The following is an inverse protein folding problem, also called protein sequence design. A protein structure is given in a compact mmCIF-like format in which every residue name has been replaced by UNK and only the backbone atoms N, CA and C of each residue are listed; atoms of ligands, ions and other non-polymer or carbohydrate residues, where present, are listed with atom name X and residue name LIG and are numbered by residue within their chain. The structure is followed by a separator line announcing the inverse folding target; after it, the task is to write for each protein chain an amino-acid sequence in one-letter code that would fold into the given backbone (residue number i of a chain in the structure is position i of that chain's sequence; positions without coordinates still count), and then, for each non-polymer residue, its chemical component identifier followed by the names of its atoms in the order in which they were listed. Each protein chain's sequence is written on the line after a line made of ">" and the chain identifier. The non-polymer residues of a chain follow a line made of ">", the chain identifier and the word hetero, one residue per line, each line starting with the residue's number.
data_IF_642380945164
#
_entry.id   IF_642380945164
#
_cell.length_a   1.000
_cell.length_b   1.000
_cell.length_c   1.000
_cell.angle_alpha   90.00
_cell.angle_beta   90.00
_cell.angle_gamma   90.00
#
_symmetry.space_group_name_H-M   'P 1'
#
loop_
_entity.id
_entity.type
_entity.pdbx_description
1 polymer ?
#
# COMPACT_ATOMS: atom_id res chain seq x y z
N UNK A 1 -15.59 13.62 20.38
CA UNK A 1 -13.86 13.33 19.55
C UNK A 1 -13.45 13.23 18.56
N UNK A 2 -13.48 11.83 18.47
CA UNK A 2 -13.09 10.75 17.28
C UNK A 2 -13.98 11.11 16.16
N UNK A 3 -15.25 11.29 16.24
CA UNK A 3 -16.04 11.10 14.70
C UNK A 3 -16.19 12.63 14.70
N UNK A 4 -15.24 13.81 15.11
CA UNK A 4 -15.09 15.19 14.66
C UNK A 4 -13.76 15.55 14.15
N UNK A 5 -12.48 15.26 14.99
CA UNK A 5 -11.19 14.55 14.32
C UNK A 5 -11.61 14.36 12.58
N UNK A 6 -12.18 13.00 12.47
CA UNK A 6 -12.33 12.25 11.23
C UNK A 6 -13.47 13.35 10.34
N UNK A 7 -14.32 14.01 10.85
CA UNK A 7 -14.85 15.19 9.63
C UNK A 7 -13.62 15.95 9.60
N UNK A 8 -13.13 16.57 10.27
CA UNK A 8 -11.63 17.78 9.96
C UNK A 8 -11.01 16.92 9.05
N UNK A 9 -10.49 15.51 9.12
CA UNK A 9 -9.86 14.67 8.50
C UNK A 9 -10.10 14.57 6.92
N UNK A 10 -11.46 14.42 6.56
CA UNK A 10 -11.68 14.12 5.84
C UNK A 10 -12.40 15.64 4.78
N UNK A 11 -11.69 16.78 5.76
CA UNK A 11 -12.36 18.09 4.62
C UNK A 11 -10.66 18.56 4.45
N UNK A 12 -9.65 17.85 4.59
CA UNK A 12 -8.49 18.18 4.73
C UNK A 12 -7.56 18.79 5.12
N UNK A 13 -8.56 19.17 6.67
CA UNK A 13 -8.28 19.54 7.82
C UNK A 13 -6.98 19.18 8.83
N UNK A 14 -6.07 18.83 8.55
CA UNK A 14 -5.48 18.00 8.46
C UNK A 14 -4.96 18.51 10.28
N UNK A 15 -4.25 19.65 10.29
CA UNK A 15 -4.15 19.96 11.75
C UNK A 15 -4.64 20.14 12.38
N UNK A 16 -6.24 20.64 12.34
CA UNK A 16 -7.56 20.45 13.05
C UNK A 16 -7.65 19.28 13.44
N UNK A 17 -7.40 18.50 12.55
CA UNK A 17 -7.71 16.78 12.79
C UNK A 17 -6.75 16.31 13.95
N UNK A 18 -5.40 16.73 14.46
CA UNK A 18 -4.21 16.25 14.63
C UNK A 18 -4.41 16.74 15.98
N UNK A 19 -4.39 17.77 15.93
CA UNK A 19 -5.30 18.43 17.55
C UNK A 19 -6.13 17.60 18.31
N UNK A 20 -6.99 17.36 17.95
CA UNK A 20 -8.18 16.30 18.20
C UNK A 20 -7.46 14.76 18.45
N UNK A 21 -6.97 14.61 18.12
CA UNK A 21 -6.09 13.00 17.71
C UNK A 21 -5.48 13.04 19.20
N UNK A 22 -4.51 14.12 19.35
CA UNK A 22 -3.50 14.05 20.56
C UNK A 22 -4.66 14.84 21.75
N UNK A 23 -5.82 15.22 21.62
CA UNK A 23 -6.60 15.13 22.86
C UNK A 23 -7.00 13.90 23.39
N UNK A 24 -7.19 13.33 22.29
CA UNK A 24 -7.74 11.89 22.35
C UNK A 24 -6.73 10.94 22.98
N UNK A 25 -5.17 10.88 22.57
CA UNK A 25 -4.24 10.01 23.22
C UNK A 25 -3.38 10.49 24.23
N UNK A 26 -4.04 11.84 25.04
CA UNK A 26 -3.84 12.27 26.11
C UNK A 26 -4.98 11.52 27.34
N UNK A 27 -6.01 10.87 27.01
CA UNK A 27 -7.22 10.15 28.13
C UNK A 27 -6.63 8.38 27.07
N UNK A 28 -6.60 8.36 26.24
CA UNK A 28 -6.33 6.91 25.41
C UNK A 28 -4.80 6.53 25.28
N UNK A 29 -3.99 6.66 25.65
CA UNK A 29 -2.55 6.79 25.10
C UNK A 29 -2.31 5.87 23.44
N UNK A 30 -2.93 4.05 23.66
CA UNK A 30 -2.72 3.11 22.70
C UNK A 30 -3.75 2.94 21.84
N UNK A 31 -4.48 4.31 21.83
CA UNK A 31 -5.52 4.28 21.02
C UNK A 31 -5.39 3.97 19.46
N UNK A 32 -5.45 2.32 19.32
CA UNK A 32 -4.82 2.31 17.76
C UNK A 32 -5.45 3.06 16.80
N UNK A 33 -6.64 3.10 16.71
CA UNK A 33 -7.66 3.66 15.71
C UNK A 33 -7.03 5.16 15.67
N UNK A 34 -6.93 5.63 16.77
CA UNK A 34 -6.55 7.49 16.56
C UNK A 34 -5.09 7.26 16.50
N UNK A 35 -4.62 6.48 17.20
CA UNK A 35 -2.86 6.48 16.42
C UNK A 35 -2.77 6.58 14.72
N UNK A 36 -3.61 5.61 14.20
CA UNK A 36 -3.47 5.48 12.21
C UNK A 36 -3.58 6.50 11.97
N UNK A 37 -4.88 6.83 12.31
CA UNK A 37 -5.34 8.21 11.62
C UNK A 37 -4.86 9.42 11.58
N UNK A 38 -4.42 9.64 13.16
CA UNK A 38 -3.03 10.69 13.49
C UNK A 38 -2.26 10.45 12.56
N UNK A 39 -1.71 9.53 12.25
CA UNK A 39 -0.41 8.93 11.38
C UNK A 39 -0.99 9.69 9.93
N UNK A 40 -1.85 8.94 9.33
CA UNK A 40 -2.29 9.48 8.34
C UNK A 40 -2.24 10.78 8.59
N UNK A 41 -3.04 11.71 9.11
CA UNK A 41 -3.27 13.31 8.83
C UNK A 41 -1.70 14.05 8.76
N UNK A 42 -0.67 13.04 9.62
CA UNK A 42 0.65 13.66 9.58
C UNK A 42 1.35 13.66 8.10
N UNK A 43 0.99 12.23 7.33
CA UNK A 43 1.75 11.57 6.33
C UNK A 43 0.94 13.03 5.40
N UNK A 44 0.11 13.12 5.33
CA UNK A 44 -1.05 14.26 4.57
C UNK A 44 -0.52 15.50 4.95
N UNK A 45 -0.38 15.99 5.71
CA UNK A 45 0.45 17.41 6.07
C UNK A 45 2.06 17.31 5.81
N UNK A 46 2.40 16.48 5.57
CA UNK A 46 4.40 16.45 5.08
C UNK A 46 4.60 16.25 5.96
N UNK A 47 4.31 15.81 6.99
CA UNK A 47 5.13 15.71 8.84
C UNK A 47 5.78 14.18 8.66
N UNK A 48 6.11 13.88 7.83
CA UNK A 48 6.41 12.25 7.01
C UNK A 48 7.33 11.67 8.66
N UNK A 49 8.46 12.27 9.32
CA UNK A 49 9.32 12.01 10.50
C UNK A 49 8.55 11.44 11.45
N UNK A 50 7.25 12.47 11.65
CA UNK A 50 6.18 12.48 12.82
C UNK A 50 5.21 10.96 12.52
N UNK A 51 4.63 11.34 11.10
CA UNK A 51 4.23 9.87 10.69
C UNK A 51 4.45 9.00 11.08
N UNK A 52 5.86 8.52 10.75
CA UNK A 52 6.55 7.38 11.05
C UNK A 52 6.25 7.14 12.50
N UNK A 53 7.12 7.40 13.25
CA UNK A 53 6.60 7.67 15.02
C UNK A 53 5.20 6.41 15.23
N UNK A 54 4.44 7.61 14.93
CA UNK A 54 3.29 7.27 14.93
C UNK A 54 2.59 5.70 14.45
N UNK A 55 3.19 5.78 13.40
CA UNK A 55 3.16 4.06 12.52
C UNK A 55 3.91 3.21 13.64
N UNK A 56 5.01 3.79 14.12
CA UNK A 56 6.02 2.53 14.66
C UNK A 56 5.36 2.22 15.99
N UNK A 57 4.68 3.23 16.98
CA UNK A 57 4.01 2.81 18.29
C UNK A 57 2.60 1.26 18.03
N UNK A 58 1.89 1.75 16.80
CA UNK A 58 1.22 0.86 16.21
C UNK A 58 2.09 -0.42 16.18
N UNK A 59 2.76 -0.38 15.01
CA UNK A 59 3.50 -1.64 15.02
C UNK A 59 4.40 -2.57 16.39
N UNK A 60 4.58 -1.90 17.38
CA UNK A 60 5.42 -1.88 18.35
C UNK A 60 3.73 -2.88 19.62
N UNK A 61 2.18 -2.84 19.18
CA UNK A 61 1.24 -3.29 19.39
C UNK A 61 1.23 -4.50 18.71
N UNK A 62 1.13 -4.05 17.06
CA UNK A 62 0.49 -4.65 16.39
C UNK A 62 1.53 -4.65 14.92
N UNK A 63 2.53 -6.05 15.07
CA UNK A 63 3.70 -6.02 14.23
C UNK A 63 2.96 -6.12 12.61
N UNK A 64 1.80 -7.10 12.50
CA UNK A 64 1.12 -7.54 11.47
C UNK A 64 -0.22 -6.44 11.01
N UNK A 65 -0.07 -5.37 11.61
CA UNK A 65 -0.86 -3.96 11.30
C UNK A 65 -0.77 -3.56 9.98
N UNK A 66 -1.61 -3.98 8.36
CA UNK A 66 -0.88 -3.20 7.06
C UNK A 66 -1.47 -2.30 7.15
N UNK A 67 -2.37 -1.13 7.85
CA UNK A 67 -2.18 -0.15 7.47
C UNK A 67 -0.92 0.98 8.32
N UNK A 68 -0.28 0.27 9.43
CA UNK A 68 0.83 0.70 9.84
C UNK A 68 2.18 0.38 8.93
N UNK A 69 2.13 -0.97 8.51
CA UNK A 69 3.52 -1.27 7.36
C UNK A 69 3.27 -0.33 6.15
N UNK A 70 2.43 -0.36 5.55
CA UNK A 70 2.13 0.46 4.04
C UNK A 70 2.30 1.84 4.67
N UNK A 71 1.96 2.16 5.76
CA UNK A 71 2.09 3.80 6.76
C UNK A 71 3.88 4.36 6.46
N UNK A 72 4.37 2.85 7.01
CA UNK A 72 5.77 3.06 7.35
C UNK A 72 6.68 2.92 5.76
N UNK A 73 5.99 2.08 4.97
CA UNK A 73 6.38 2.33 3.48
C UNK A 73 6.22 3.61 2.83
N UNK A 74 5.56 4.36 3.11
CA UNK A 74 4.83 5.43 2.28
C UNK A 74 5.69 6.83 3.21
N UNK A 75 5.89 6.50 4.52
CA UNK A 75 6.49 7.62 5.15
C UNK A 75 8.05 6.95 4.71
N UNK A 76 8.48 6.05 5.02
CA UNK A 76 10.52 5.84 4.35
C UNK A 76 10.11 6.66 2.80
N UNK A 77 9.41 5.96 1.90
CA UNK A 77 9.51 6.49 0.44
C UNK A 77 9.48 7.92 0.58
N UNK A 78 8.52 8.29 1.30
CA UNK A 78 8.65 10.24 1.63
C UNK A 78 9.71 10.85 1.96
N UNK A 79 10.91 10.07 2.75
CA UNK A 79 12.12 10.44 2.88
C UNK A 79 12.90 10.06 1.88
N UNK A 80 12.98 9.43 0.94
CA UNK A 80 13.89 8.89 -0.47
C UNK A 80 14.55 7.67 0.51
N UNK A 81 14.43 6.85 1.46
CA UNK A 81 14.85 5.74 1.84
C UNK A 81 13.98 4.26 1.34
N UNK A 82 14.19 4.49 0.03
CA UNK A 82 13.18 3.55 -0.51
C UNK A 82 13.52 2.21 -0.63
N UNK A 83 14.97 1.56 -0.04
CA UNK A 83 14.93 0.07 0.69
C UNK A 83 14.36 -0.14 1.61
N UNK A 84 14.19 0.84 2.72
CA UNK A 84 13.26 0.55 3.92
C UNK A 84 11.93 0.87 3.54
N UNK A 85 11.61 1.74 2.68
CA UNK A 85 10.21 1.59 2.09
C UNK A 85 9.81 0.02 1.79
N UNK A 86 10.86 -0.41 0.62
CA UNK A 86 10.29 -1.54 -0.20
C UNK A 86 10.44 -2.92 1.03
N UNK A 87 10.84 -3.03 2.32
CA UNK A 87 10.85 -3.87 3.26
C UNK A 87 9.69 -4.00 3.60
N UNK A 88 9.31 -2.74 4.05
CA UNK A 88 7.38 -2.48 5.10
C UNK A 88 6.37 -3.21 3.49
N UNK A 89 6.34 -2.55 2.79
CA UNK A 89 5.55 -2.81 1.84
C UNK A 89 5.90 -4.27 1.44
N UNK A 90 6.79 -5.19 1.46
CA UNK A 90 7.09 -6.50 1.54
C UNK A 90 6.42 -7.30 2.59
N UNK A 91 6.63 -6.81 3.75
CA UNK A 91 5.38 -7.20 5.14
C UNK A 91 4.05 -6.89 4.64
N UNK A 92 3.85 -5.86 4.45
CA UNK A 92 2.75 -5.49 4.06
C UNK A 92 1.53 -6.60 3.10
N UNK A 93 2.61 -6.88 1.92
CA UNK A 93 2.16 -7.70 0.82
C UNK A 93 2.86 -9.40 2.11
N UNK A 94 3.10 -9.92 2.83
CA UNK A 94 2.82 -11.18 2.95
C UNK A 94 1.46 -11.11 3.87
N UNK A 95 1.39 -10.07 4.60
CA UNK A 95 -0.33 -10.52 5.49
C UNK A 95 -1.21 -10.01 4.52
N UNK A 96 -1.04 -8.82 3.08
CA UNK A 96 -2.35 -9.04 2.21
C UNK A 96 -2.07 -9.26 0.98
N UNK A 97 -1.28 -10.38 0.71
CA UNK A 97 -1.08 -10.65 -1.01
C UNK A 97 -1.87 -9.88 -2.51
N UNK A 98 -2.46 -9.75 -2.21
CA UNK A 98 -3.96 -9.58 -3.44
C UNK A 98 -4.25 -7.45 -3.04
N UNK A 99 -3.73 -6.94 -2.34
CA UNK A 99 -3.72 -5.65 -2.06
C UNK A 99 -3.63 -4.49 -2.95
N UNK A 100 -3.87 -4.10 -4.15
CA UNK A 100 -3.72 -3.41 -5.51
C UNK A 100 -3.12 -2.11 -4.63
N UNK A 101 -3.49 -1.53 -3.41
CA UNK A 101 -2.91 -0.40 -3.12
C UNK A 101 -1.05 -0.74 -2.78
N UNK A 102 -1.12 -2.01 -2.23
CA UNK A 102 0.34 -2.30 -1.96
C UNK A 102 1.24 -2.44 -2.77
N UNK A 103 0.33 -3.37 -3.53
CA UNK A 103 1.33 -3.71 -5.06
C UNK A 103 1.40 -2.01 -5.84
N UNK A 104 0.78 -1.46 -5.88
CA UNK A 104 1.29 0.00 -6.66
C UNK A 104 2.22 0.66 -6.15
N UNK A 105 2.17 0.76 -4.90
CA UNK A 105 3.40 1.79 -4.26
C UNK A 105 4.85 0.42 -4.15
N UNK A 106 4.62 -0.80 -4.29
CA UNK A 106 5.76 -1.65 -4.34
C UNK A 106 6.31 -1.56 -5.55
N UNK A 107 5.77 -1.56 -6.74
CA UNK A 107 6.36 -1.50 -8.59
C UNK A 107 6.47 0.08 -8.55
N UNK A 108 5.85 0.70 -7.87
CA UNK A 108 6.88 2.53 -7.90
C UNK A 108 7.96 2.39 -7.04
N UNK A 109 8.04 1.95 -5.80
CA UNK A 109 9.38 2.10 -4.84
C UNK A 109 10.34 1.15 -6.24
N UNK A 110 10.21 -0.07 -6.74
CA UNK A 110 10.86 -0.60 -7.51
C UNK A 110 11.42 0.13 -8.51
N UNK A 111 10.66 0.95 -9.61
CA UNK A 111 10.86 1.35 -10.33
C UNK A 111 11.68 2.69 -10.46
N UNK A 112 11.33 3.86 -8.92
CA UNK A 112 12.35 4.69 -8.27
C UNK A 112 13.30 3.93 -8.22
N UNK A 113 13.60 3.15 -7.19
CA UNK A 113 15.16 2.10 -6.85
C UNK A 113 16.19 2.30 -8.30
N UNK A 114 15.50 1.27 -9.46
CA UNK A 114 16.43 1.45 -10.33
C UNK A 114 16.29 2.72 -11.23
N UNK A 115 15.62 3.51 -11.41
CA UNK A 115 15.79 5.01 -11.25
C UNK A 115 16.70 5.96 -11.20
N UNK A 116 17.03 5.83 -9.58
CA UNK A 116 17.57 6.51 -8.74
C UNK A 116 18.65 5.53 -7.66
N UNK A 117 19.55 4.71 -7.72
CA UNK A 117 20.10 4.44 -6.89
C UNK A 117 20.78 5.07 -6.14
N UNK A 118 20.79 4.36 -4.74
CA UNK A 118 21.25 5.42 -4.09
C UNK A 118 21.68 4.52 -2.72
N UNK A 119 22.55 4.72 -1.88
CA UNK A 119 23.22 3.97 -0.52
C UNK A 119 22.29 3.86 0.75
N UNK A 120 21.27 3.02 1.07
CA UNK A 120 20.46 3.04 2.31
C UNK A 120 21.05 3.57 3.69
N UNK A 121 20.23 4.41 4.58
CA UNK A 121 21.21 4.39 5.99
C UNK A 121 21.29 3.80 6.35
N UNK A 122 22.41 3.41 7.16
CA UNK A 122 22.80 2.63 7.93
C UNK A 122 21.78 2.55 9.16
N UNK A 123 21.23 0.98 9.44
CA UNK A 123 20.33 0.85 10.77
C UNK A 123 21.05 0.39 11.70
N UNK A 124 21.07 1.13 12.99
CA UNK A 124 21.86 0.82 14.04
C UNK A 124 21.21 -0.28 14.86
N UNK A 125 22.27 -1.50 14.58
CA UNK A 125 21.70 -2.95 15.17
C UNK A 125 21.47 -2.67 16.76
N UNK A 126 20.71 -3.43 17.03
CA UNK A 126 20.09 -3.52 18.45
C UNK A 126 20.55 -4.69 18.95
N UNK A 127 21.95 -4.30 19.61
CA UNK A 127 22.95 -4.93 20.18
C UNK A 127 22.48 -5.61 21.30
N UNK A 128 21.02 -5.85 21.85
CA UNK A 128 20.16 -6.20 22.57
C UNK A 128 19.39 -7.30 22.51
N UNK A 129 18.94 -7.14 20.90
CA UNK A 129 18.20 -8.28 20.46
C UNK A 129 19.25 -9.75 20.12
N UNK A 130 20.52 -9.58 19.42
CA UNK A 130 21.70 -10.12 19.05
C UNK A 130 22.19 -10.15 21.08
N UNK A 131 21.09 -10.84 22.11
CA UNK A 131 21.84 -11.05 23.14
C UNK A 131 23.25 -11.97 22.82
N UNK A 132 24.24 -11.37 23.04
CA UNK A 132 25.28 -12.31 23.46
C UNK A 132 24.55 -13.40 24.17
N UNK A 133 24.95 -14.81 23.34
CA UNK A 133 24.71 -15.84 23.98
C UNK A 133 25.82 -16.45 24.60
N UNK A 134 25.61 -15.62 26.50
CA UNK A 134 26.41 -16.57 27.71
C UNK A 134 25.62 -17.86 28.37
N UNK A 135 26.32 -18.65 27.49
CA UNK A 135 26.23 -20.16 28.29
C UNK A 135 27.64 -20.89 28.85
N UNK A 136 27.29 -20.63 30.58
CA UNK A 136 28.44 -20.92 31.18
C UNK A 136 28.76 -22.19 30.60
N UNK A 137 30.28 -22.21 30.87
CA UNK A 137 30.67 -23.94 30.76
C UNK A 137 30.15 -25.14 30.82
N UNK A 138 29.78 -24.98 32.17
CA UNK A 138 29.11 -25.93 33.52
C UNK A 138 28.02 -26.89 32.95
N UNK A 139 27.26 -25.67 31.94
CA UNK A 139 25.86 -26.34 31.00
C UNK A 139 25.82 -27.52 29.78
N UNK A 140 26.54 -27.27 29.14
CA UNK A 140 27.55 -28.56 28.11
C UNK A 140 27.31 -30.03 28.83
N UNK A 141 27.58 -29.96 30.46
CA UNK A 141 27.38 -31.14 30.99
C UNK A 141 25.73 -31.79 31.03
N UNK A 142 25.15 -30.73 31.17
CA UNK A 142 23.65 -31.60 30.60
C UNK A 142 23.36 -31.41 29.28
N UNK A 143 24.12 -30.82 28.81
CA UNK A 143 23.00 -31.14 27.30
C UNK A 143 24.13 -32.86 26.76
N UNK A 144 25.61 -32.95 27.07
CA UNK A 144 26.29 -34.27 27.23
C UNK A 144 25.22 -35.06 27.42
N UNK A 145 24.93 -34.82 29.07
CA UNK A 145 24.21 -36.04 29.65
C UNK A 145 22.61 -36.34 28.60
N UNK A 146 22.44 -35.41 27.94
CA UNK A 146 21.16 -35.48 27.41
C UNK A 146 21.54 -35.90 26.07
N UNK A 147 22.27 -35.88 25.60
CA UNK A 147 22.66 -36.51 24.54
C UNK A 147 23.30 -37.85 24.26
N UNK A 148 23.60 -38.71 25.77
CA UNK A 148 24.08 -39.83 26.00
C UNK A 148 23.01 -40.72 26.49
N UNK A 149 21.70 -39.87 26.34
CA UNK A 149 20.66 -40.89 27.04
C UNK A 149 20.81 -40.93 28.10
N UNK A 150 21.59 -40.14 29.22
CA UNK A 150 21.61 -40.07 30.82
C UNK A 150 20.38 -39.53 31.45
N UNK A 151 19.82 -38.38 30.58
CA UNK A 151 18.48 -38.42 31.44
C UNK A 151 17.38 -37.87 29.97
N UNK A 152 16.18 -37.64 30.69
CA UNK A 152 15.25 -37.93 29.53
C UNK A 152 14.69 -36.34 29.17
N UNK A 153 14.13 -36.52 27.81
CA UNK A 153 14.06 -35.24 27.28
C UNK A 153 12.94 -33.94 28.39
N UNK A 154 12.12 -34.54 28.86
CA UNK A 154 11.38 -33.61 30.27
C UNK A 154 12.90 -33.10 31.08
N UNK A 155 13.23 -33.70 31.32
CA UNK A 155 15.13 -33.19 32.46
C UNK A 155 15.22 -32.67 32.18
N UNK A 156 15.69 -32.65 30.85
CA UNK A 156 16.80 -31.44 30.15
C UNK A 156 16.04 -30.46 29.55
N UNK A 157 14.53 -30.45 29.49
CA UNK A 157 13.71 -29.06 28.90
C UNK A 157 13.73 -28.35 30.17
N UNK A 158 13.04 -29.78 31.69
CA UNK A 158 12.82 -28.31 32.47
C UNK A 158 14.35 -27.79 33.00
N UNK A 159 15.49 -27.96 32.98
CA UNK A 159 16.75 -27.44 32.88
C UNK A 159 17.04 -26.47 32.78
N UNK A 160 16.18 -26.70 31.21
CA UNK A 160 16.65 -25.69 30.07
C UNK A 160 15.24 -24.15 30.53
N UNK A 161 14.45 -24.57 31.18
CA UNK A 161 13.27 -23.29 31.60
C UNK A 161 13.92 -22.68 32.53
N UNK A 162 14.28 -23.58 33.61
CA UNK A 162 14.80 -23.20 34.92
C UNK A 162 16.09 -21.97 34.55
N UNK A 163 17.38 -22.47 33.75
CA UNK A 163 18.16 -21.61 33.31
C UNK A 163 17.71 -20.41 32.50
N UNK A 164 16.51 -20.29 31.87
CA UNK A 164 16.18 -18.93 31.00
C UNK A 164 15.50 -18.51 31.89
N UNK A 165 14.42 -18.72 32.75
CA UNK A 165 13.94 -18.35 33.74
C UNK A 165 14.50 -17.56 34.75
N UNK A 166 15.68 -18.07 35.41
CA UNK A 166 16.59 -17.75 36.02
C UNK A 166 17.43 -16.81 35.60
N UNK A 167 17.86 -16.55 34.35
CA UNK A 167 18.65 -15.39 33.62
C UNK A 167 19.86 -16.38 33.95
N UNK A 168 20.21 -17.12 34.21
CA UNK A 168 21.68 -18.32 33.93
C UNK A 168 22.48 -18.24 32.43
N UNK A 169 21.50 -18.28 31.59
CA UNK A 169 21.36 -18.43 30.14
C UNK A 169 20.91 -17.60 29.44
N UNK A 170 21.21 -16.36 28.62
CA UNK A 170 20.56 -15.53 27.59
C UNK A 170 20.73 -15.94 26.31
N UNK A 171 18.94 -16.22 25.95
CA UNK A 171 18.69 -16.45 24.92
C UNK A 171 17.94 -15.50 24.09
N UNK A 172 18.14 -15.17 22.92
CA UNK A 172 17.35 -14.03 22.42
C UNK A 172 15.41 -15.00 22.08
N UNK A 173 14.70 -14.29 23.26
CA UNK A 173 13.38 -14.98 22.83
C UNK A 173 12.64 -14.62 21.69
N UNK A 174 12.05 -15.86 21.21
CA UNK A 174 11.35 -15.61 19.54
C UNK A 174 9.96 -15.77 20.17
N UNK A 175 8.76 -15.14 19.42
CA UNK A 175 7.21 -14.98 19.52
C UNK A 175 7.16 -17.04 19.59
N UNK A 176 6.21 -17.46 20.72
CA UNK A 176 5.69 -19.03 21.20
C UNK A 176 4.41 -18.69 20.65
N UNK A 177 4.79 -19.84 18.96
CA UNK A 177 3.30 -20.12 18.77
C UNK A 177 2.93 -21.35 19.33
N UNK A 178 1.15 -21.37 19.44
CA UNK A 178 0.69 -22.46 20.14
C UNK A 178 0.59 -23.73 19.30
N UNK A 179 1.86 -24.27 19.15
CA UNK A 179 2.29 -25.22 18.48
C UNK A 179 1.69 -27.07 19.11
N UNK A 180 1.47 -27.77 18.06
CA UNK A 180 0.67 -29.14 18.50
C UNK A 180 2.09 -30.77 18.20
N UNK A 181 2.98 -29.89 18.56
CA UNK A 181 4.32 -31.03 18.29
C UNK A 181 4.95 -31.35 20.20
N UNK A 182 4.57 -32.93 20.47
CA UNK A 182 5.10 -32.95 21.52
C UNK A 182 6.09 -33.43 21.79
N UNK A 183 7.29 -33.85 20.70
CA UNK A 183 8.38 -34.54 20.67
C UNK A 183 9.49 -33.67 20.03
N UNK A 184 10.38 -33.69 20.80
CA UNK A 184 12.07 -33.15 20.37
C UNK A 184 12.64 -34.21 19.26
N UNK A 185 12.84 -32.94 18.31
CA UNK A 185 13.43 -33.74 17.03
C UNK A 185 14.89 -34.19 17.22
N UNK A 186 15.38 -35.34 16.87
CA UNK A 186 16.35 -36.14 17.15
C UNK A 186 17.40 -34.96 16.35
N UNK A 187 17.51 -34.00 15.47
CA UNK A 187 18.79 -33.42 15.39
C UNK A 187 18.82 -32.30 16.47
N UNK A 188 17.67 -31.97 17.42
CA UNK A 188 18.21 -31.39 18.40
C UNK A 188 18.93 -31.64 19.25
N UNK A 189 18.77 -32.85 19.24
CA UNK A 189 19.76 -33.81 20.74
C UNK A 189 20.80 -34.24 19.76
N UNK A 190 21.26 -34.36 18.50
CA UNK A 190 22.36 -34.28 17.84
C UNK A 190 23.10 -33.25 17.85
N UNK A 191 22.58 -31.86 17.77
CA UNK A 191 23.22 -30.50 17.96
C UNK A 191 23.32 -30.27 19.51
N UNK A 192 23.02 -30.81 20.60
CA UNK A 192 23.29 -30.96 21.30
C UNK A 192 24.60 -31.60 22.12
N UNK A 193 24.91 -32.76 21.60
CA UNK A 193 25.97 -33.60 21.78
C UNK A 193 27.15 -32.54 20.88
N UNK A 194 27.24 -32.04 19.65
CA UNK A 194 28.01 -31.79 19.30
C UNK A 194 28.55 -30.42 19.74
N UNK A 195 27.26 -29.76 20.52
CA UNK A 195 27.92 -28.58 21.07
C UNK A 195 28.73 -28.89 22.17
N UNK A 196 28.20 -29.77 23.38
CA UNK A 196 29.11 -30.37 24.55
C UNK A 196 30.63 -30.90 23.75
N UNK A 197 30.83 -31.35 22.85
CA UNK A 197 32.03 -31.71 22.25
C UNK A 197 32.76 -30.13 21.56
N UNK A 198 31.93 -29.32 22.14
CA UNK A 198 32.80 -27.91 20.98
C UNK A 198 33.08 -28.40 19.71
N UNK A 199 32.26 -29.28 18.98
CA UNK A 199 32.29 -29.15 18.01
C UNK A 199 31.47 -28.27 17.00
N UNK A 200 30.43 -27.42 17.83
CA UNK A 200 29.49 -26.30 16.80
C UNK A 200 29.63 -24.94 18.30
N UNK A 201 29.41 -24.33 17.86
CA UNK A 201 29.61 -22.75 18.70
C UNK A 201 28.37 -22.74 19.31
N UNK A 202 27.82 -21.79 20.49
CA UNK A 202 26.39 -21.88 21.15
C UNK A 202 25.55 -20.97 20.65
N UNK A 203 26.00 -20.36 19.31
CA UNK A 203 24.88 -19.91 18.55
C UNK A 203 23.95 -20.42 17.76
N UNK A 204 25.12 -21.74 17.64
CA UNK A 204 24.50 -23.22 16.84
C UNK A 204 23.06 -24.25 17.71
N UNK A 205 24.25 -23.84 19.02
CA UNK A 205 22.87 -24.83 19.77
C UNK A 205 22.03 -23.70 20.33
N UNK A 206 22.10 -22.61 20.10
CA UNK A 206 21.02 -21.79 20.25
C UNK A 206 20.17 -21.99 19.43
N UNK A 207 20.35 -21.83 18.38
CA UNK A 207 19.01 -22.09 17.26
C UNK A 207 18.81 -23.15 17.70
N UNK A 208 18.94 -24.50 18.05
CA UNK A 208 18.17 -25.90 18.26
C UNK A 208 16.91 -25.62 19.43
N UNK A 209 17.45 -24.27 20.63
CA UNK A 209 16.23 -24.05 21.69
C UNK A 209 15.17 -23.45 20.89
N UNK A 210 15.68 -22.00 20.21
CA UNK A 210 15.00 -21.25 19.51
C UNK A 210 13.94 -22.00 18.59
N UNK A 211 14.47 -22.66 17.83
CA UNK A 211 13.84 -24.30 17.16
C UNK A 211 12.15 -24.52 17.89
N UNK A 212 12.42 -24.97 19.60
CA UNK A 212 11.70 -25.59 20.34
C UNK A 212 11.32 -24.34 20.75
N UNK A 213 11.42 -23.61 21.13
CA UNK A 213 10.20 -21.77 21.11
C UNK A 213 9.55 -22.19 20.10
N UNK A 214 9.54 -21.79 19.08
CA UNK A 214 9.00 -21.30 17.70
C UNK A 214 7.96 -22.11 17.03
N UNK A 215 7.92 -23.76 17.79
CA UNK A 215 7.47 -24.94 17.16
C UNK A 215 6.47 -24.87 18.72
N UNK A 216 6.46 -24.21 19.75
CA UNK A 216 5.50 -24.55 20.96
C UNK A 216 6.30 -26.10 21.69
N UNK A 217 7.33 -26.80 21.37
CA UNK A 217 8.00 -27.78 22.17
C UNK A 217 8.48 -27.25 23.94
N UNK A 218 8.90 -26.21 23.68
CA UNK A 218 9.18 -25.13 25.22
C UNK A 218 8.74 -24.10 25.34
N UNK A 219 7.45 -24.18 26.55
CA UNK A 219 7.19 -22.58 26.58
C UNK A 219 7.51 -22.25 27.34
N UNK A 220 8.45 -20.27 27.65
CA UNK A 220 9.24 -20.23 28.82
C UNK A 220 8.01 -19.24 29.07
N UNK A 221 7.77 -19.35 30.75
CA UNK A 221 6.35 -18.25 30.82
C UNK A 221 7.63 -17.06 31.57
N UNK A 222 8.07 -16.16 30.71
CA UNK A 222 8.37 -15.15 31.08
C UNK A 222 7.99 -14.17 31.07
N UNK A 223 7.83 -13.96 32.41
CA UNK A 223 6.49 -13.30 33.18
C UNK A 223 7.85 -11.69 33.17
N UNK A 224 7.61 -11.27 32.34
CA UNK A 224 8.15 -9.42 32.18
C UNK A 224 7.11 -8.98 32.51
N UNK A 225 7.49 -7.70 33.64
CA UNK A 225 6.51 -6.93 34.18
C UNK A 225 6.21 -6.22 33.02
N UNK A 226 5.19 -5.37 33.41
CA UNK A 226 4.33 -3.99 32.53
C UNK A 226 5.45 -3.37 31.92
N UNK A 227 6.13 -2.82 33.15
CA UNK A 227 7.52 -1.77 33.37
C UNK A 227 8.63 -2.41 32.57
N UNK A 228 9.04 -3.60 32.13
CA UNK A 228 10.06 -4.16 31.28
C UNK A 228 9.67 -3.88 30.26
N UNK A 229 8.36 -4.94 29.74
CA UNK A 229 7.85 -4.38 28.55
C UNK A 229 7.89 -3.06 27.67
N UNK A 230 7.87 -2.17 28.75
CA UNK A 230 7.51 -0.54 28.20
C UNK A 230 8.96 -0.29 28.08
N UNK A 231 9.88 -0.52 29.33
CA UNK A 231 11.36 -0.12 28.71
C UNK A 231 12.18 -0.28 27.78
N UNK A 232 11.33 -1.80 27.25
CA UNK A 232 11.85 -2.30 26.09
C UNK A 232 11.07 -1.33 24.62
N UNK A 233 9.98 -1.61 24.60
CA UNK A 233 9.64 -0.40 23.52
C UNK A 233 9.56 1.32 23.48
N UNK A 234 9.64 1.62 25.17
CA UNK A 234 10.69 2.68 24.60
C UNK A 234 11.92 2.70 24.18
N UNK A 235 12.76 2.02 24.34
CA UNK A 235 14.41 2.03 24.03
C UNK A 235 14.29 1.61 22.16
N UNK A 236 13.57 0.24 22.20
CA UNK A 236 13.22 0.12 20.56
C UNK A 236 12.62 1.45 20.13
N UNK A 237 11.60 2.50 20.35
CA UNK A 237 11.09 3.60 19.90
C UNK A 237 12.61 4.67 19.57
N UNK A 238 13.72 5.04 20.95
CA UNK A 238 14.65 5.65 20.63
C UNK A 238 15.48 5.51 19.65
N UNK A 239 15.73 4.07 19.69
CA UNK A 239 16.93 3.78 18.31
C UNK A 239 16.00 4.44 17.16
N UNK A 240 14.63 4.02 16.90
CA UNK A 240 14.16 4.28 15.87
C UNK A 240 14.08 5.77 15.41
N UNK A 241 13.86 6.47 16.82
CA UNK A 241 13.93 8.02 16.37
C UNK A 241 15.26 8.74 15.98
N UNK A 242 16.25 8.18 16.39
CA UNK A 242 17.73 8.21 15.99
C UNK A 242 17.93 7.57 14.63
N UNK A 243 17.02 6.38 14.07
CA UNK A 243 17.15 6.39 12.84
C UNK A 243 16.95 7.44 11.39
N UNK A 244 15.64 7.52 11.96
CA UNK A 244 14.79 8.59 11.18
C UNK A 244 15.78 10.13 10.91
N UNK A 245 16.11 10.23 12.06
CA UNK A 245 17.38 11.73 12.00
C UNK A 245 18.50 11.33 11.34
N UNK A 246 19.19 10.26 11.19
CA UNK A 246 19.82 10.04 10.53
C UNK A 246 19.54 9.96 9.14
N UNK A 247 18.56 8.94 8.76
CA UNK A 247 17.93 9.20 6.92
C UNK A 247 17.77 10.63 6.73
N UNK A 248 17.29 11.60 7.45
CA UNK A 248 16.79 12.90 7.31
C UNK A 248 18.33 13.94 6.87
N UNK A 249 19.32 13.60 7.69
CA UNK A 249 20.66 14.36 7.52
C UNK A 249 21.05 13.64 6.26
N UNK A 250 20.95 12.05 5.70
CA UNK A 250 21.67 11.77 4.69
C UNK A 250 21.05 12.35 3.25
N UNK A 251 19.78 12.10 3.78
CA UNK A 251 18.90 12.77 2.10
C UNK A 251 18.90 14.44 2.12
N UNK A 252 19.47 15.34 3.02
CA UNK A 252 19.74 16.16 2.96
C UNK A 252 21.15 15.98 2.39
N UNK A 253 22.35 15.87 2.56
CA UNK A 253 23.35 15.83 2.58
C UNK A 253 24.09 15.01 0.91
N UNK A 254 23.15 13.90 0.57
CA UNK A 254 23.14 12.92 -0.48
C UNK A 254 22.14 13.72 -1.46
N UNK A 255 21.35 14.96 -1.15
CA UNK A 255 20.62 15.32 -2.18
C UNK A 255 19.54 14.79 -2.69
N UNK A 256 19.23 13.33 -2.17
CA UNK A 256 18.32 12.16 -2.54
C UNK A 256 17.21 12.84 -3.69
N UNK A 257 16.77 12.32 -4.73
CA UNK A 257 15.50 12.65 -5.57
C UNK A 257 14.80 11.71 -5.25
N UNK A 258 13.29 12.40 -4.27
CA UNK A 258 12.19 12.36 -3.88
C UNK A 258 11.44 12.77 -5.22
N UNK A 259 10.47 11.18 -5.37
CA UNK A 259 9.43 10.72 -6.40
C UNK A 259 8.03 10.42 -5.81
N UNK A 260 6.93 10.93 -6.11
CA UNK A 260 5.80 10.58 -5.51
C UNK A 260 4.88 10.20 -6.06
N UNK A 261 4.02 9.19 -5.23
CA UNK A 261 3.26 8.04 -6.71
C UNK A 261 1.83 8.77 -6.88
N UNK A 262 2.05 9.53 -5.53
CA UNK A 262 -0.04 10.40 -5.69
C UNK A 262 0.53 11.97 -5.99
N UNK A 263 0.01 12.90 -7.36
CA UNK A 263 0.13 14.14 -7.08
C UNK A 263 -0.26 15.10 -5.59
N UNK A 264 1.12 15.69 -5.85
CA UNK A 264 0.96 16.61 -4.61
C UNK A 264 -0.29 17.39 -5.30
N UNK A 265 -0.91 18.29 -3.85
CA UNK A 265 -1.16 19.31 -4.28
C UNK A 265 -1.12 20.56 -4.77
N UNK A 266 0.07 21.22 -5.04
CA UNK A 266 0.66 21.83 -5.77
C UNK A 266 0.31 21.17 -7.64
N UNK A 267 1.04 19.94 -7.23
CA UNK A 267 0.94 19.63 -8.94
C UNK A 267 -0.80 19.50 -9.30
N UNK A 268 -1.90 19.10 -8.30
CA UNK A 268 -3.09 19.27 -8.46
C UNK A 268 -3.74 21.00 -8.90
N UNK A 269 -3.06 21.76 -8.32
CA UNK A 269 -3.19 23.57 -8.43
C UNK A 269 -2.59 23.55 -9.90
N UNK A 270 -1.76 23.20 -10.63
CA UNK A 270 -1.25 23.43 -11.95
C UNK A 270 -1.85 22.82 -12.82
N UNK A 271 -2.76 21.66 -12.34
CA UNK A 271 -3.74 21.19 -13.20
C UNK A 271 -4.92 22.36 -13.16
N UNK A 272 -5.49 22.63 -12.61
CA UNK A 272 -6.20 23.76 -12.36
C UNK A 272 -6.29 25.12 -12.74
N UNK A 273 -4.79 25.37 -12.52
CA UNK A 273 -4.05 26.51 -13.72
C UNK A 273 -4.68 26.76 -15.39
N UNK A 274 -3.84 25.70 -15.85
CA UNK A 274 -3.76 25.28 -16.91
C UNK A 274 -5.21 24.55 -17.41
N UNK A 275 -6.32 25.07 -16.99
CA UNK A 275 -7.84 24.38 -16.92
C UNK A 275 -8.00 23.94 -18.79
N UNK A 276 -8.09 24.67 -19.45
CA UNK A 276 -8.40 24.82 -20.99
C UNK A 276 -6.76 23.71 -21.56
N UNK A 277 -6.45 23.21 -21.13
CA UNK A 277 -5.35 22.34 -21.86
C UNK A 277 -5.78 21.05 -21.31
N UNK A 278 -6.67 20.56 -20.51
CA UNK A 278 -7.01 19.32 -19.72
C UNK A 278 -8.45 19.49 -19.56
N UNK A 279 -9.22 20.50 -19.72
CA UNK A 279 -10.34 20.13 -19.70
C UNK A 279 -11.03 20.77 -21.05
N UNK A 280 -12.14 20.07 -21.83
CA UNK A 280 -12.85 20.02 -22.68
C UNK A 280 -14.02 21.06 -22.59
N UNK A 281 -13.81 21.96 -21.33
CA UNK A 281 -14.95 22.47 -21.32
C UNK A 281 -15.95 23.30 -22.33
N UNK A 282 -15.44 24.15 -23.09
CA UNK A 282 -15.75 25.02 -23.97
C UNK A 282 -16.17 24.51 -25.40
N UNK A 283 -15.21 23.15 -25.24
CA UNK A 283 -15.65 22.03 -26.96
C UNK A 283 -17.10 21.34 -26.58
N UNK A 284 -16.98 21.01 -25.39
CA UNK A 284 -18.68 20.71 -24.84
C UNK A 284 -19.68 21.64 -25.07
N UNK A 285 -19.47 22.88 -24.99
CA UNK A 285 -20.12 24.14 -25.32
C UNK A 285 -20.61 24.13 -26.51
N UNK A 286 -19.65 23.72 -27.53
CA UNK A 286 -20.11 23.50 -29.32
C UNK A 286 -20.82 23.05 -29.89
N UNK A 287 -21.71 23.13 -30.93
CA UNK A 287 -22.43 23.19 -31.32
C UNK A 287 -22.23 21.50 -32.18
N UNK A 288 -22.96 20.70 -32.12
CA UNK A 288 -22.98 18.83 -32.62
C UNK A 288 -22.13 19.06 -34.02
N UNK A 289 -22.70 19.98 -34.85
CA UNK A 289 -22.71 20.66 -36.30
C UNK A 289 -20.73 20.78 -36.64
N UNK A 290 -19.83 20.69 -35.59
CA UNK A 290 -18.79 21.49 -35.45
C UNK A 290 -17.29 19.57 -35.10
N UNK A 291 -18.62 18.79 -35.01
CA UNK A 291 -18.18 17.60 -35.26
C UNK A 291 -18.58 16.60 -36.30
N UNK A 292 -17.23 15.99 -36.96
CA UNK A 292 -17.92 14.95 -38.16
C UNK A 292 -18.83 14.08 -37.22
N UNK A 293 -19.56 13.64 -38.37
CA UNK A 293 -20.38 12.21 -38.35
C UNK A 293 -19.69 10.92 -38.23
N UNK A 294 -20.14 9.56 -37.67
CA UNK A 294 -19.48 8.60 -38.13
C UNK A 294 -19.86 8.12 -39.08
N UNK A 295 -18.54 7.45 -39.66
CA UNK A 295 -18.83 6.93 -41.09
C UNK A 295 -19.52 5.33 -40.98
N UNK A 296 -20.84 4.82 -41.97
CA UNK A 296 -20.54 3.37 -41.39
C UNK A 296 -20.61 2.95 -42.83
N UNK A 297 -20.24 1.49 -42.74
CA UNK A 297 -20.70 0.59 -44.17
C UNK A 297 -21.89 -0.10 -43.10
N UNK A 298 -22.16 -1.15 -44.09
CA UNK A 298 -23.53 -2.37 -44.34
C UNK A 298 -22.76 -3.52 -44.52
N UNK A 299 -22.21 -4.17 -43.79
CA UNK A 299 -22.02 -5.75 -44.70
C UNK A 299 -22.84 -7.16 -43.49
N UNK A 300 -22.94 -8.11 -44.58
CA UNK A 300 -24.41 -8.66 -44.28
C UNK A 300 -25.28 -8.71 -43.56
N UNK A 301 -25.97 -7.67 -43.30
CA UNK A 301 -27.15 -6.85 -43.11
C UNK A 301 -26.54 -6.25 -41.86
N UNK A 302 -25.29 -6.46 -41.27
CA UNK A 302 -24.70 -5.21 -40.11
C UNK A 302 -24.43 -4.15 -40.62
N UNK A 303 -24.77 -3.19 -39.28
CA UNK A 303 -24.19 -1.59 -39.57
C UNK A 303 -22.72 -1.71 -38.59
N UNK A 304 -21.59 -1.57 -39.34
CA UNK A 304 -20.30 -1.36 -39.00
C UNK A 304 -20.28 0.49 -38.95
N UNK A 305 -20.09 1.08 -37.83
CA UNK A 305 -20.01 2.41 -37.55
C UNK A 305 -18.89 2.68 -37.13
N UNK A 306 -18.19 3.39 -37.71
CA UNK A 306 -16.81 3.32 -37.39
C UNK A 306 -16.19 5.14 -36.46
N UNK A 307 -15.98 5.03 -35.54
CA UNK A 307 -15.90 5.92 -34.84
C UNK A 307 -14.12 6.47 -34.94
N UNK A 308 -13.86 7.72 -35.12
CA UNK A 308 -12.74 7.96 -34.89
C UNK A 308 -12.50 9.18 -33.64
N UNK A 309 -11.25 8.77 -32.95
CA UNK A 309 -11.16 8.94 -31.53
C UNK A 309 -9.93 9.78 -31.58
N UNK A 310 -10.13 10.99 -30.55
CA UNK A 310 -8.91 11.70 -30.51
C UNK A 310 -9.13 11.83 -29.22
N UNK A 311 -7.46 11.17 -28.86
CA UNK A 311 -7.20 11.34 -26.73
C UNK A 311 -6.32 12.07 -26.70
N UNK A 312 -6.65 13.56 -25.98
CA UNK A 312 -6.06 14.12 -25.70
C UNK A 312 -4.86 14.05 -24.06
N UNK A 313 -3.93 14.00 -24.63
CA UNK A 313 -2.51 13.86 -24.08
C UNK A 313 -2.38 13.53 -22.42
N UNK A 314 -2.11 12.64 -21.88
CA UNK A 314 -2.58 12.50 -20.25
C UNK A 314 -1.63 13.68 -19.97
N UNK A 315 -0.95 14.28 -18.89
CA UNK A 315 -0.97 14.79 -18.20
C UNK A 315 1.09 14.24 -17.60
N UNK A 316 2.07 14.33 -18.08
CA UNK A 316 3.04 13.96 -18.12
C UNK A 316 3.85 14.13 -16.46
N UNK A 317 3.93 12.71 -16.15
CA UNK A 317 4.52 12.32 -14.59
C UNK A 317 2.79 11.34 -13.56
N UNK A 318 2.02 11.60 -14.62
CA UNK A 318 1.08 10.24 -13.78
C UNK A 318 1.93 8.86 -13.94
N UNK A 319 2.25 8.26 -12.69
CA UNK A 319 2.91 7.03 -12.76
C UNK A 319 2.07 5.71 -12.93
N UNK A 320 0.77 6.24 -13.29
CA UNK A 320 -0.19 4.66 -13.55
C UNK A 320 -0.95 5.23 -15.52
N UNK A 321 -0.73 4.31 -15.97
CA UNK A 321 -0.84 4.40 -17.59
C UNK A 321 -1.97 4.09 -17.47
N UNK A 322 -2.82 5.20 -17.69
CA UNK A 322 -4.50 5.33 -18.20
C UNK A 322 -4.85 4.89 -19.49
N UNK A 323 -3.20 5.25 -20.54
CA UNK A 323 -4.13 5.37 -21.97
C UNK A 323 -4.08 3.99 -22.09
N UNK A 324 -3.32 2.53 -21.80
CA UNK A 324 -3.54 1.46 -22.45
C UNK A 324 -5.44 1.31 -21.93
N UNK A 325 -5.61 1.65 -20.67
CA UNK A 325 -7.20 1.20 -20.61
C UNK A 325 -8.19 1.57 -21.64
N UNK A 326 -7.72 2.66 -22.22
CA UNK A 326 -8.54 2.97 -23.66
C UNK A 326 -8.99 1.83 -24.83
N UNK A 327 -7.43 1.61 -25.19
CA UNK A 327 -7.71 -0.03 -25.99
C UNK A 327 -8.48 -1.15 -25.46
N UNK A 328 -8.47 -1.51 -24.03
CA UNK A 328 -9.11 -2.27 -23.43
C UNK A 328 -10.73 -1.45 -23.49
N UNK A 329 -11.39 -0.51 -23.04
CA UNK A 329 -12.54 0.30 -23.69
C UNK A 329 -13.27 -0.07 -24.61
N UNK A 330 -12.04 0.50 -25.78
CA UNK A 330 -12.64 0.08 -27.60
C UNK A 330 -12.92 -1.56 -27.40
N UNK A 331 -11.85 -2.47 -27.06
CA UNK A 331 -12.44 -4.29 -27.57
C UNK A 331 -13.57 -4.18 -26.48
N UNK A 332 -13.57 -3.89 -25.85
CA UNK A 332 -15.34 -3.98 -25.20
C UNK A 332 -16.16 -3.67 -26.04
N UNK A 333 -16.36 -2.66 -26.47
CA UNK A 333 -17.40 -2.21 -27.17
C UNK A 333 -17.21 -2.90 -28.68
N UNK A 334 -16.53 -3.03 -29.04
CA UNK A 334 -15.96 -3.61 -30.96
C UNK A 334 -16.63 -4.97 -30.71
N UNK A 335 -16.61 -5.80 -29.44
CA UNK A 335 -16.72 -7.27 -29.44
C UNK A 335 -18.27 -7.19 -29.25
N UNK A 336 -19.11 -6.42 -28.92
CA UNK A 336 -20.67 -6.12 -28.68
C UNK A 336 -21.01 -6.37 -30.17
N UNK A 337 -22.52 -6.66 -30.24
CA UNK A 337 -23.36 -6.43 -31.14
C UNK A 337 -24.45 -5.97 -30.50
N UNK A 338 -24.83 -4.65 -30.94
CA UNK A 338 -26.48 -4.18 -30.56
C UNK A 338 -26.88 -4.42 -31.14
N UNK A 339 -28.47 -3.96 -30.89
CA UNK A 339 -29.48 -3.71 -31.74
C UNK A 339 -30.36 -2.77 -31.97
N UNK A 340 -30.68 -1.69 -33.12
CA UNK A 340 -30.77 -0.58 -33.21
C UNK A 340 -32.28 -0.78 -34.23
N UNK A 341 -33.23 -0.59 -33.97
CA UNK A 341 -34.68 -0.44 -34.85
C UNK A 341 -34.38 -1.91 -35.75
N UNK A 342 -34.19 -2.85 -34.72
CA UNK A 342 -33.89 -4.22 -35.65
C UNK A 342 -32.90 -4.67 -36.43
N UNK A 343 -31.98 -3.43 -36.19
CA UNK A 343 -30.85 -3.98 -37.21
C UNK A 343 -29.58 -3.94 -36.30
N UNK A 344 -28.90 -5.20 -36.81
CA UNK A 344 -27.39 -5.42 -35.79
C UNK A 344 -26.46 -4.20 -36.43
N UNK A 345 -25.89 -3.92 -35.29
CA UNK A 345 -24.81 -2.51 -35.35
C UNK A 345 -23.46 -3.42 -34.64
N UNK A 346 -22.86 -3.15 -35.07
CA UNK A 346 -21.22 -3.39 -34.41
C UNK A 346 -20.08 -1.94 -34.44
N UNK A 347 -19.70 -1.90 -33.83
CA UNK A 347 -18.41 -0.55 -33.88
C UNK A 347 -17.16 -1.06 -33.95
N UNK A 348 -16.41 0.00 -34.66
CA UNK A 348 -15.16 0.26 -34.56
C UNK A 348 -14.45 1.39 -34.25
N UNK A 349 -13.67 1.34 -33.41
CA UNK A 349 -12.83 2.79 -33.12
C UNK A 349 -11.73 2.83 -33.48
N UNK A 350 -10.76 4.19 -34.13
CA UNK A 350 -9.51 3.96 -34.80
C UNK A 350 -9.10 5.28 -33.87
N UNK A 351 -7.97 5.95 -33.56
CA UNK A 351 -7.85 6.80 -32.92
C UNK A 351 -6.74 7.27 -34.22
N UNK A 352 -6.71 9.06 -33.81
CA UNK A 352 -6.50 9.68 -34.69
C UNK A 352 -5.57 10.71 -33.52
N UNK A 353 -4.81 11.66 -34.53
CA UNK A 353 -4.10 12.78 -33.80
C UNK A 353 -4.18 13.69 -34.10
N UNK A 354 -5.52 14.14 -34.99
CA UNK A 354 -5.77 15.31 -35.82
C UNK A 354 -7.43 15.28 -34.91
N UNK A 355 -7.86 16.39 -34.36
CA UNK A 355 -9.03 16.75 -33.50
C UNK A 355 -10.16 17.02 -34.32
N UNK A 356 -9.94 17.83 -35.29
CA UNK A 356 -10.48 18.33 -36.28
C UNK A 356 -11.47 16.72 -37.55
N UNK A 357 -10.53 15.28 -37.30
CA UNK A 357 -11.10 14.50 -38.21
C UNK A 357 -11.83 13.70 -36.98
N UNK A 358 -11.74 13.66 -36.09
CA UNK A 358 -12.57 12.85 -34.94
C UNK A 358 -13.73 13.30 -34.39
N UNK A 359 -14.41 12.46 -34.54
CA UNK A 359 -15.92 12.44 -33.86
C UNK A 359 -16.21 12.02 -32.34
N UNK A 360 -15.39 11.70 -31.65
CA UNK A 360 -15.12 11.24 -29.95
C UNK A 360 -13.69 11.78 -29.82
N UNK A 361 -13.79 13.10 -28.93
CA UNK A 361 -13.26 13.13 -28.02
C UNK A 361 -12.57 13.19 -26.60
N UNK A 362 -11.56 12.67 -26.18
CA UNK A 362 -11.67 12.17 -24.90
C UNK A 362 -10.79 13.21 -24.49
N UNK A 363 -10.92 13.20 -22.72
CA UNK A 363 -10.35 14.55 -21.85
C UNK A 363 -9.82 14.12 -20.68
N UNK A 364 -8.91 13.91 -20.08
CA UNK A 364 -8.81 13.62 -18.11
C UNK A 364 -9.02 14.79 -17.36
N UNK A 365 -9.77 14.45 -16.86
CA UNK A 365 -9.90 16.02 -15.65
C UNK A 365 -9.56 15.34 -14.30
N UNK A 366 -9.41 16.32 -12.97
CA UNK A 366 -8.78 16.29 -11.97
C UNK A 366 -9.88 17.13 -11.48
N UNK A 367 -11.23 17.60 -11.65
CA UNK A 367 -11.73 18.43 -10.54
C UNK A 367 -13.05 17.33 -10.15
N UNK A 368 -13.64 18.11 -9.26
CA UNK A 368 -15.21 17.92 -9.35
C UNK A 368 -16.18 18.13 -10.29
N UNK A 369 -16.88 17.51 -11.08
CA UNK A 369 -17.34 17.19 -11.96
C UNK A 369 -19.17 17.34 -11.59
N UNK A 370 -19.12 17.04 -10.19
CA UNK A 370 -21.11 16.56 -9.95
C UNK A 370 -20.60 15.40 -8.58
N UNK A 371 -21.44 15.85 -7.43
CA UNK A 371 -21.55 15.23 -6.65
C UNK A 371 -22.30 13.80 -7.05
N UNK A 372 -21.18 12.67 -6.89
CA UNK A 372 -21.07 10.94 -7.14
C UNK A 372 -21.02 10.65 -8.92
N UNK A 373 -20.16 11.63 -9.45
CA UNK A 373 -20.22 12.06 -10.65
C UNK A 373 -18.74 11.87 -11.11
N UNK A 374 -18.57 10.42 -11.79
CA UNK A 374 -17.29 10.25 -11.82
C UNK A 374 -16.81 10.19 -13.79
N UNK A 375 -17.52 10.72 -14.09
CA UNK A 375 -17.18 10.48 -15.96
C UNK A 375 -18.22 11.56 -16.47
N UNK A 376 -17.97 12.19 -17.52
CA UNK A 376 -19.09 12.96 -18.21
C UNK A 376 -18.54 12.86 -19.67
N UNK A 377 -20.14 12.39 -20.41
CA UNK A 377 -20.28 12.21 -22.12
C UNK A 377 -21.35 13.47 -22.67
N UNK A 378 -20.76 14.28 -23.18
CA UNK A 378 -21.88 14.97 -23.88
C UNK A 378 -22.21 14.92 -25.29
N UNK A 379 -23.51 13.98 -24.76
CA UNK A 379 -24.04 14.03 -25.82
C UNK A 379 -25.20 14.15 -26.99
N UNK A 380 -23.88 14.08 -28.56
CA UNK A 380 -24.15 14.71 -29.62
C UNK A 380 -23.26 15.52 -30.01
N UNK A 381 -22.44 15.55 -29.07
CA UNK A 381 -21.20 16.52 -29.14
C UNK A 381 -19.54 15.69 -29.17
N UNK A 382 -19.90 14.71 -28.94
CA UNK A 382 -18.74 13.75 -29.10
C UNK A 382 -17.48 13.89 -27.42
N UNK A 383 -17.74 14.24 -26.58
CA UNK A 383 -16.89 14.96 -25.80
C UNK A 383 -17.09 13.92 -24.61
N UNK A 384 -15.50 13.22 -24.20
CA UNK A 384 -15.96 12.43 -23.54
C UNK A 384 -14.86 13.07 -22.38
N UNK A 385 -15.58 13.10 -20.42
CA UNK A 385 -14.70 13.35 -20.27
C UNK A 385 -14.22 12.34 -18.81
N UNK A 386 -12.92 12.26 -18.96
CA UNK A 386 -13.07 10.92 -17.86
C UNK A 386 -11.99 11.20 -16.35
N UNK A 387 -12.58 11.10 -15.25
CA UNK A 387 -12.23 11.62 -13.84
C UNK A 387 -10.78 10.39 -13.40
N UNK A 388 -9.85 10.94 -13.12
CA UNK A 388 -8.85 10.45 -12.66
C UNK A 388 -8.65 10.00 -10.96
N UNK A 389 -9.69 10.83 -10.06
CA UNK A 389 -9.25 10.98 -9.07
C UNK A 389 -10.38 11.72 -8.44
N UNK A 390 -9.87 12.00 -7.34
CA UNK A 390 -11.55 12.66 -6.27
C UNK A 390 -10.12 12.51 -4.81
N UNK A 391 -11.43 13.54 -4.23
CA UNK A 391 -10.66 13.77 -2.34
C UNK A 391 -11.89 13.18 -1.26
N UNK A 392 -12.34 12.22 -1.90
CA UNK A 392 -13.05 11.70 -0.94
C UNK A 392 -12.35 10.22 -0.33
N UNK A 393 -11.49 9.76 -0.41
CA UNK A 393 -10.84 8.79 0.13
C UNK A 393 -10.22 9.57 1.80
N UNK A 394 -9.10 10.19 1.71
CA UNK A 394 -8.63 10.47 2.54
C UNK A 394 -8.39 12.17 3.14
N UNK A 395 -9.45 12.97 2.44
CA UNK A 395 -9.18 14.21 2.02
C UNK A 395 -7.86 15.14 1.43
N UNK A 396 -7.40 14.80 0.75
CA UNK A 396 -6.71 14.87 -0.34
C UNK A 396 -6.78 13.97 -1.90
N UNK A 397 -6.52 15.17 -3.00
CA UNK A 397 -6.63 14.48 -4.27
C UNK A 397 -6.32 12.92 -3.86
N UNK A 398 -6.64 11.81 -4.84
CA UNK A 398 -6.53 10.34 -4.64
C UNK A 398 -6.50 9.96 -6.23
N UNK A 399 -5.97 9.73 -7.04
CA UNK A 399 -5.92 8.63 -8.39
C UNK A 399 -6.96 7.72 -8.17
N UNK A 400 -7.35 7.30 -8.93
CA UNK A 400 -8.51 6.19 -9.42
C UNK A 400 -7.47 4.94 -9.48
N UNK A 401 -7.94 3.52 -9.36
CA UNK A 401 -6.62 2.89 -9.91
C UNK A 401 -7.11 2.58 -11.51
N UNK A 402 -6.31 1.99 -12.13
CA UNK A 402 -6.29 1.76 -13.51
C UNK A 402 -7.58 1.14 -13.68
N UNK A 403 -8.66 -0.19 -13.24
CA UNK A 403 -9.55 -0.22 -13.27
C UNK A 403 -10.69 0.17 -12.90
N UNK A 404 -10.87 1.02 -12.43
CA UNK A 404 -11.94 2.61 -12.18
C UNK A 404 -11.97 2.88 -13.49
N UNK A 405 -10.79 3.46 -13.80
CA UNK A 405 -10.33 4.86 -14.85
C UNK A 405 -10.74 3.86 -16.29
N UNK A 406 -10.44 2.84 -16.57
CA UNK A 406 -11.09 2.27 -17.38
C UNK A 406 -12.95 1.67 -17.39
N UNK A 407 -13.22 1.39 -16.05
CA UNK A 407 -14.72 1.16 -15.99
C UNK A 407 -15.55 2.70 -16.32
N UNK A 408 -14.75 3.37 -15.77
CA UNK A 408 -15.52 5.29 -16.19
C UNK A 408 -15.26 5.33 -17.59
N UNK A 409 -14.30 4.79 -18.19
CA UNK A 409 -14.06 5.69 -19.47
C UNK A 409 -15.23 4.38 -20.35
N UNK A 410 -15.08 3.00 -20.41
CA UNK A 410 -15.86 2.51 -20.67
C UNK A 410 -17.58 2.86 -20.71
N UNK A 411 -17.99 3.14 -19.61
CA UNK A 411 -18.95 3.81 -19.50
C UNK A 411 -19.34 5.05 -20.39
N UNK A 412 -18.41 6.15 -20.43
CA UNK A 412 -18.76 7.14 -20.81
C UNK A 412 -18.39 7.12 -22.77
N UNK A 413 -18.04 6.00 -23.28
CA UNK A 413 -17.98 6.06 -24.16
C UNK A 413 -19.18 5.26 -24.66
N UNK A 414 -19.97 4.53 -23.92
CA UNK A 414 -21.05 4.29 -24.33
C UNK A 414 -21.89 5.06 -24.31
N UNK A 415 -21.96 6.45 -23.66
CA UNK A 415 -22.65 7.47 -23.95
C UNK A 415 -22.81 8.00 -25.28
N UNK A 416 -21.63 8.34 -25.67
CA UNK A 416 -20.57 8.69 -27.20
C UNK A 416 -21.56 8.08 -27.85
N UNK A 417 -22.01 6.63 -28.12
CA UNK A 417 -22.25 5.60 -29.43
C UNK A 417 -23.43 5.83 -29.04
N UNK A 418 -24.18 6.26 -28.39
CA UNK A 418 -25.61 6.60 -28.38
C UNK A 418 -26.53 5.69 -26.86
N UNK A 419 -25.75 4.73 -26.29
CA UNK A 419 -26.46 4.69 -25.22
C UNK A 419 -26.80 5.45 -23.81
N UNK A 420 -28.13 5.19 -23.60
CA UNK A 420 -28.75 5.78 -22.12
C UNK A 420 -28.16 4.85 -20.93
N UNK A 421 -28.53 5.36 -19.61
CA UNK A 421 -28.21 4.65 -18.81
C UNK A 421 -29.54 3.60 -18.47
N UNK A 422 -28.61 2.15 -17.68
CA UNK A 422 -29.95 1.62 -17.38
C UNK A 422 -29.78 1.20 -16.11
N UNK A 423 -31.19 0.63 -15.69
CA UNK A 423 -31.27 0.17 -14.09
C UNK A 423 -30.67 -1.13 -13.42
N UNK A 424 -30.07 -1.90 -14.93
CA UNK A 424 -29.27 -3.19 -14.45
C UNK A 424 -28.03 -3.12 -13.68
N UNK A 425 -27.90 -3.01 -12.67
CA UNK A 425 -26.47 -3.17 -11.67
C UNK A 425 -25.44 -3.86 -12.20
N UNK A 426 -25.64 -4.39 -12.73
CA UNK A 426 -24.46 -5.50 -13.54
C UNK A 426 -23.95 -4.87 -15.03
N UNK A 427 -24.48 -4.01 -15.46
CA UNK A 427 -24.40 -3.49 -16.93
C UNK A 427 -23.31 -2.06 -16.77
N UNK A 428 -22.55 -2.20 -17.78
CA UNK A 428 -21.73 -0.97 -17.93
C UNK A 428 -21.96 0.10 -17.74
N UNK A 429 -23.11 0.01 -18.24
CA UNK A 429 -24.16 1.41 -17.98
C UNK A 429 -25.46 1.86 -17.03
N UNK A 430 -24.67 1.74 -15.92
CA UNK A 430 -25.63 1.73 -14.92
C UNK A 430 -25.44 3.36 -14.37
N UNK A 431 -26.10 3.54 -13.79
CA UNK A 431 -25.85 5.12 -13.40
C UNK A 431 -24.60 5.45 -12.01
N UNK A 432 -24.80 4.42 -11.09
CA UNK A 432 -23.79 4.41 -10.11
C UNK A 432 -22.41 4.01 -9.75
N UNK A 433 -21.42 4.15 -9.73
CA UNK A 433 -20.33 3.81 -9.65
C UNK A 433 -19.71 4.13 -8.25
N UNK A 434 -18.79 3.29 -7.55
CA UNK A 434 -17.75 3.51 -6.35
C UNK A 434 -16.34 3.18 -6.82
N UNK A 435 -15.70 4.07 -6.59
CA UNK A 435 -14.67 3.94 -6.98
C UNK A 435 -13.55 3.56 -6.52
N UNK A 436 -12.40 2.69 -6.60
CA UNK A 436 -11.15 2.38 -5.99
C UNK A 436 -10.12 3.21 -6.26
N UNK A 437 -8.83 3.44 -5.39
CA UNK A 437 -8.10 4.08 -5.35
C UNK A 437 -6.76 3.53 -5.31
N UNK A 438 -5.51 4.16 -6.17
CA UNK A 438 -4.72 3.47 -6.21
C UNK A 438 -3.88 3.31 -5.18
N UNK A 439 -3.30 4.36 -4.35
CA UNK A 439 -2.80 4.88 -3.24
C UNK A 439 -3.46 5.70 -1.79
N UNK A 440 -4.41 5.48 -1.61
CA UNK A 440 -4.91 5.58 -0.61
C UNK A 440 -5.20 4.26 0.54
N UNK A 441 -4.08 4.78 1.96
CA UNK A 441 -4.36 4.09 2.61
C UNK A 441 -5.07 3.52 3.52
N UNK A 442 -6.68 4.17 3.18
CA UNK A 442 -7.63 3.71 3.83
C UNK A 442 -8.77 2.99 2.44
N UNK A 443 -8.22 2.49 1.62
CA UNK A 443 -8.85 1.90 0.87
C UNK A 443 -8.78 0.45 0.50
#
# INVERSE_FOLDING_TARGET
>A
MFKQANEHFGKGEYDQAIVIYDNILEVVPNNISTLKMKAIALSNSGYHEKSLKEFFKILQEKPDDIIALTGMGVGFGNLGEYQEAKYYFEKAISEKPNSIIINNYKEFIDKVISKYPYKPTEKQVDLKKDAIVEIPEWIKIIAKWWSEGRIEDSEFTSALLFMIENKIIQIPIIETKSGSENKIPEWIRNNASWWAQNTINDQDFVSGIQYMMEKGIIVVDIKKSHDEIQKEKDYEFSLFEKYIRNISKNVADEKRYIEYPNPSGDVIKKFLRDYTKWNFEEEAKTASSNFPDPIYKIIDEVYIIHYRVFINEQPSGLPLDHVSTLQNSFTFWENQELNSNGQKVKMKFEITGLKHEANVWVTWVVRDIGEGVLGHAHLGKGVVEVTLGDYNCDGRFQLYDVKTVEKIMTHELGHSIGLQHVSDPNSIMYTSLKPNYAYCLLG
#
